data_IF_508511172558
#
_entry.id   IF_508511172558
#
_cell.length_a   1.000
_cell.length_b   1.000
_cell.length_c   1.000
_cell.angle_alpha   90.00
_cell.angle_beta   90.00
_cell.angle_gamma   90.00
#
_symmetry.space_group_name_H-M   'P 1'
#
loop_
_entity.id
_entity.type
_entity.pdbx_description
1 polymer ?
#
# COMPACT_ATOMS: atom_id res chain seq x y z
N UNK A 1 30.54 11.76 45.15
CA UNK A 1 29.36 10.88 44.59
C UNK A 1 28.41 11.33 44.69
N UNK A 2 27.68 11.37 43.82
CA UNK A 2 26.12 11.55 43.68
C UNK A 2 25.09 12.49 44.49
N UNK A 3 24.03 12.78 44.22
CA UNK A 3 22.95 13.76 44.68
C UNK A 3 21.84 13.21 45.16
N UNK A 4 21.21 13.17 45.69
CA UNK A 4 19.67 12.57 46.22
C UNK A 4 18.68 12.87 45.36
N UNK A 5 17.67 12.83 45.58
CA UNK A 5 15.69 12.73 44.99
C UNK A 5 15.09 12.22 43.94
N UNK A 6 14.03 11.88 43.79
CA UNK A 6 12.99 11.80 44.38
C UNK A 6 11.70 10.72 44.33
N UNK A 7 10.87 10.71 45.40
CA UNK A 7 10.31 9.84 45.99
C UNK A 7 8.83 10.67 45.20
N UNK A 8 7.67 9.52 44.89
CA UNK A 8 6.14 9.98 45.28
C UNK A 8 5.28 8.49 44.75
N UNK A 9 4.48 7.90 45.96
CA UNK A 9 3.96 6.97 46.19
C UNK A 9 2.67 7.46 45.46
N UNK A 10 1.72 6.03 45.31
CA UNK A 10 0.20 6.29 45.15
C UNK A 10 -0.79 6.82 44.37
N UNK A 11 -1.62 5.63 43.56
CA UNK A 11 -3.23 5.88 44.08
C UNK A 11 -3.89 4.89 43.04
N UNK A 12 -4.14 3.76 43.29
CA UNK A 12 -5.68 3.18 42.80
C UNK A 12 -6.70 3.66 41.60
N UNK A 13 -6.54 2.11 40.65
CA UNK A 13 -8.05 1.61 40.82
C UNK A 13 -8.68 1.73 39.39
N UNK A 14 -8.55 0.37 38.51
CA UNK A 14 -9.84 -0.34 38.49
C UNK A 14 -10.00 -1.69 37.77
N UNK A 15 -10.14 -3.18 38.23
CA UNK A 15 -10.71 -3.89 37.28
C UNK A 15 -11.84 -4.15 36.53
N UNK A 16 -11.06 -4.37 35.08
CA UNK A 16 -12.16 -4.53 34.52
C UNK A 16 -11.71 -6.09 34.05
N UNK A 17 -12.96 -6.96 34.23
CA UNK A 17 -12.65 -8.44 33.34
C UNK A 17 -12.87 -8.38 32.05
N UNK A 18 -12.60 -9.36 31.35
CA UNK A 18 -13.50 -10.37 30.34
C UNK A 18 -13.70 -9.45 29.08
N UNK A 19 -13.16 -9.59 28.03
CA UNK A 19 -13.75 -9.92 26.37
C UNK A 19 -12.13 -10.29 25.76
N UNK A 20 -12.61 -11.70 24.94
CA UNK A 20 -11.51 -11.75 24.10
C UNK A 20 -10.44 -11.06 23.20
N UNK A 21 -9.22 -11.89 23.72
CA UNK A 21 -8.44 -11.24 22.69
C UNK A 21 -8.82 -11.99 21.40
N UNK A 22 -9.07 -11.87 20.39
CA UNK A 22 -8.60 -11.84 18.84
C UNK A 22 -7.46 -11.75 18.77
N UNK A 23 -6.18 -12.96 18.81
CA UNK A 23 -5.23 -12.79 17.82
C UNK A 23 -5.45 -12.31 16.58
N UNK A 24 -5.16 -10.85 16.72
CA UNK A 24 -5.16 -10.49 15.09
C UNK A 24 -3.74 -11.11 14.92
N UNK A 25 -3.50 -11.77 13.80
CA UNK A 25 -2.77 -12.90 13.19
C UNK A 25 -2.03 -11.92 11.93
N UNK A 26 -1.55 -10.67 12.45
CA UNK A 26 -0.93 -9.94 11.66
C UNK A 26 0.53 -10.56 11.47
N UNK A 27 0.72 -11.15 10.31
CA UNK A 27 1.84 -12.23 9.64
C UNK A 27 3.23 -11.19 9.78
N UNK A 28 4.25 -11.38 10.51
CA UNK A 28 5.55 -10.74 10.52
C UNK A 28 5.28 -9.91 9.10
N UNK A 29 6.20 -8.74 9.14
CA UNK A 29 6.71 -8.41 8.09
C UNK A 29 7.85 -8.91 6.99
N UNK A 30 7.21 -8.83 5.62
CA UNK A 30 8.47 -9.53 4.67
C UNK A 30 9.46 -9.10 4.70
N UNK A 31 10.62 -9.96 4.82
CA UNK A 31 11.93 -9.69 4.76
C UNK A 31 12.73 -9.17 3.53
N UNK A 32 13.86 -7.96 3.73
CA UNK A 32 13.99 -8.13 2.49
C UNK A 32 14.63 -9.06 1.89
N UNK A 33 14.53 -9.43 0.53
CA UNK A 33 14.83 -10.01 -0.26
C UNK A 33 16.07 -9.25 -1.33
N UNK A 34 17.20 -9.99 -1.52
CA UNK A 34 18.37 -8.95 -1.80
C UNK A 34 18.69 -9.90 -3.76
N UNK A 35 18.50 -9.14 -4.66
CA UNK A 35 19.38 -9.66 -5.92
C UNK A 35 18.29 -9.71 -7.32
N UNK A 36 17.89 -8.96 -7.35
CA UNK A 36 16.93 -8.79 -8.42
C UNK A 36 17.12 -7.33 -8.56
N UNK A 37 17.50 -7.13 -10.23
CA UNK A 37 17.58 -5.66 -10.70
C UNK A 37 15.87 -5.37 -11.09
N UNK A 38 15.93 -3.72 -10.60
CA UNK A 38 14.60 -3.30 -10.58
C UNK A 38 13.87 -3.09 -12.31
N UNK A 39 13.04 -3.47 -12.50
CA UNK A 39 12.60 -3.55 -13.92
C UNK A 39 12.73 -1.86 -14.19
N UNK A 40 12.29 -1.22 -15.55
CA UNK A 40 12.81 -0.32 -15.85
C UNK A 40 11.34 1.02 -15.94
N UNK A 41 11.59 2.03 -14.75
CA UNK A 41 10.56 2.93 -14.63
C UNK A 41 9.60 3.31 -15.36
N UNK A 42 8.57 2.91 -14.90
CA UNK A 42 7.30 3.38 -16.16
C UNK A 42 6.86 4.33 -15.98
N UNK A 43 6.10 5.02 -16.89
CA UNK A 43 5.42 6.78 -16.18
C UNK A 43 4.47 6.65 -15.37
N UNK A 44 4.56 7.77 -14.63
CA UNK A 44 4.04 8.11 -13.39
C UNK A 44 2.53 8.00 -14.28
N UNK A 45 1.78 6.80 -14.05
CA UNK A 45 0.36 7.16 -13.78
C UNK A 45 -0.76 6.98 -12.41
N UNK A 46 -0.70 8.01 -12.02
CA UNK A 46 -1.49 8.13 -10.62
C UNK A 46 -1.49 10.06 -10.68
N UNK A 47 -2.47 10.14 -9.71
CA UNK A 47 -2.42 11.18 -9.47
C UNK A 47 -3.23 11.66 -7.90
N UNK A 48 -3.07 13.29 -7.28
CA UNK A 48 -3.40 12.88 -5.92
C UNK A 48 -4.59 14.43 -6.25
N UNK A 49 -6.08 13.81 -5.62
CA UNK A 49 -7.51 14.60 -5.69
C UNK A 49 -7.44 14.91 -4.65
N UNK A 50 -8.09 16.22 -4.16
CA UNK A 50 -7.99 16.82 -3.00
C UNK A 50 -9.78 16.58 -2.91
N UNK A 51 -9.77 15.69 -1.81
CA UNK A 51 -11.12 15.63 -0.54
C UNK A 51 -11.26 16.08 0.78
N UNK A 52 -11.39 17.35 0.94
CA UNK A 52 -11.83 18.04 1.71
C UNK A 52 -10.62 17.89 3.09
N UNK A 53 -11.31 16.51 3.76
CA UNK A 53 -10.04 16.33 5.16
C UNK A 53 -9.06 15.09 4.60
N UNK A 54 -9.19 14.99 3.82
CA UNK A 54 -8.62 13.48 3.45
C UNK A 54 -7.84 13.76 1.96
N UNK A 55 -7.19 12.73 1.89
CA UNK A 55 -6.87 12.50 -0.28
C UNK A 55 -7.33 11.57 -0.61
N UNK A 56 -7.24 11.76 -1.89
CA UNK A 56 -7.95 10.40 -2.91
C UNK A 56 -7.22 10.29 -4.03
N UNK A 57 -6.44 9.34 -3.33
CA UNK A 57 -5.81 8.59 -4.35
C UNK A 57 -5.96 7.73 -5.72
N UNK A 58 -5.33 8.60 -7.12
CA UNK A 58 -6.46 8.13 -8.12
C UNK A 58 -4.99 7.17 -9.12
N UNK A 59 -5.12 5.75 -9.33
CA UNK A 59 -4.07 5.33 -10.07
C UNK A 59 -4.55 4.57 -11.29
N UNK A 60 -3.67 4.46 -12.09
CA UNK A 60 -4.56 3.50 -13.47
C UNK A 60 -3.18 2.93 -14.17
N UNK A 61 -3.52 1.99 -15.37
CA UNK A 61 -2.56 1.30 -15.82
C UNK A 61 -3.39 0.36 -17.17
N UNK A 62 -2.70 -0.30 -18.16
CA UNK A 62 -3.59 -1.04 -19.10
C UNK A 62 -3.89 -2.47 -18.59
N UNK A 63 -3.36 -2.43 -17.45
CA UNK A 63 -4.60 -4.12 -16.54
C UNK A 63 -4.13 -3.86 -14.95
N UNK A 64 -5.26 -4.46 -14.03
CA UNK A 64 -5.06 -4.68 -12.63
C UNK A 64 -3.83 -4.50 -12.07
N UNK A 65 -2.92 -5.29 -12.83
CA UNK A 65 -1.77 -5.06 -11.97
C UNK A 65 -0.80 -4.31 -12.19
N UNK A 66 -0.74 -3.38 -13.03
CA UNK A 66 -0.13 -2.05 -13.60
C UNK A 66 -1.32 -0.75 -12.63
N UNK A 67 -2.48 -0.76 -12.84
CA UNK A 67 -2.82 0.39 -11.73
C UNK A 67 -2.51 -0.24 -10.28
N UNK A 68 -2.39 -1.42 -9.77
CA UNK A 68 -1.95 -2.01 -8.51
C UNK A 68 -0.49 -1.13 -8.11
N UNK A 69 -0.04 -1.37 -9.10
CA UNK A 69 1.97 -1.36 -9.21
C UNK A 69 1.65 0.32 -8.74
N UNK A 70 1.10 0.88 -9.90
CA UNK A 70 0.97 2.15 -9.55
C UNK A 70 0.85 2.97 -8.22
N UNK A 71 -1.04 2.38 -7.68
CA UNK A 71 -1.27 2.79 -6.44
C UNK A 71 -0.82 2.70 -4.98
N UNK A 72 0.11 1.74 -5.24
CA UNK A 72 1.35 1.62 -4.32
C UNK A 72 2.42 2.32 -4.36
N UNK A 73 3.27 3.05 -5.60
CA UNK A 73 3.50 3.71 -5.82
C UNK A 73 3.42 5.27 -5.07
N UNK A 74 1.94 5.58 -5.27
CA UNK A 74 1.50 6.86 -4.95
C UNK A 74 0.91 7.00 -3.69
N UNK A 75 0.97 5.79 -2.94
CA UNK A 75 0.74 5.97 -1.29
C UNK A 75 2.34 6.20 -0.67
N UNK A 76 3.19 5.28 -1.22
CA UNK A 76 4.60 6.32 -1.05
C UNK A 76 5.33 7.07 -1.30
N UNK A 77 4.61 8.11 -2.61
CA UNK A 77 5.19 9.09 -2.62
C UNK A 77 4.21 10.44 -2.40
N UNK A 78 3.06 10.17 -1.57
CA UNK A 78 2.33 11.00 -0.60
C UNK A 78 3.05 11.20 0.54
N UNK A 79 3.33 10.05 1.28
CA UNK A 79 4.19 10.09 2.52
C UNK A 79 5.61 10.29 2.31
N UNK A 80 5.78 10.63 1.06
CA UNK A 80 7.44 11.25 0.88
C UNK A 80 7.67 12.10 -0.59
N UNK A 81 7.22 13.40 -0.12
CA UNK A 81 7.52 14.12 -1.39
C UNK A 81 8.41 13.90 -2.23
N UNK A 82 9.53 13.77 -2.26
CA UNK A 82 10.71 13.17 -3.54
C UNK A 82 10.84 11.84 -3.11
N UNK A 83 9.94 10.95 -4.13
CA UNK A 83 9.97 9.49 -4.46
C UNK A 83 11.18 9.42 -5.19
N UNK A 84 11.73 10.15 -5.84
CA UNK A 84 12.76 10.28 -6.81
C UNK A 84 14.21 9.95 -6.33
N UNK A 85 14.09 10.47 -4.63
CA UNK A 85 15.49 10.56 -3.72
C UNK A 85 15.61 8.68 -3.58
N UNK A 86 14.84 8.14 -3.57
CA UNK A 86 14.54 6.78 -2.95
C UNK A 86 15.71 5.66 -3.93
N UNK A 87 16.14 5.24 -3.81
CA UNK A 87 17.04 4.10 -4.38
C UNK A 87 16.77 2.54 -4.79
N UNK A 88 16.58 2.00 -5.31
CA UNK A 88 16.14 0.70 -4.96
C UNK A 88 17.36 -0.57 -4.76
N UNK A 89 17.04 -0.04 -3.30
CA UNK A 89 18.70 -1.12 -2.86
C UNK A 89 18.34 -2.49 -2.78
N UNK A 90 17.49 -2.72 -2.02
CA UNK A 90 16.58 -4.02 -1.86
C UNK A 90 14.94 -3.85 -2.21
N UNK A 91 14.66 -5.56 -2.15
CA UNK A 91 12.88 -5.74 -2.40
C UNK A 91 12.79 -6.36 -1.30
N UNK A 92 10.81 -6.05 -1.21
CA UNK A 92 9.76 -6.74 -0.35
C UNK A 92 8.71 -6.78 -1.28
N UNK A 93 8.83 -8.21 -0.49
CA UNK A 93 7.25 -8.99 -1.50
C UNK A 93 5.96 -8.94 -0.70
N UNK A 94 5.09 -8.08 -1.11
CA UNK A 94 3.30 -7.94 -0.65
C UNK A 94 2.79 -8.92 -0.87
N UNK A 95 1.77 -9.40 -0.39
CA UNK A 95 1.15 -10.14 -0.44
C UNK A 95 -0.30 -10.01 0.24
N UNK A 96 -1.51 -10.33 -0.91
CA UNK A 96 -2.88 -9.69 0.28
C UNK A 96 -3.77 -10.71 -0.48
N UNK A 97 -4.62 -10.93 -0.01
CA UNK A 97 -6.36 -11.64 0.06
C UNK A 97 -7.42 -10.89 0.07
N UNK A 98 -8.18 -10.75 -0.30
CA UNK A 98 -9.32 -10.50 0.03
C UNK A 98 -10.91 -11.29 -0.98
N UNK A 99 -12.04 -10.99 0.01
CA UNK A 99 -13.61 -11.89 -0.82
C UNK A 99 -13.61 -11.17 -1.83
N UNK A 100 -13.46 -10.01 -2.19
CA UNK A 100 -13.88 -9.27 -3.30
C UNK A 100 -12.47 -8.17 -3.60
N UNK A 101 -12.56 -7.43 -5.05
CA UNK A 101 -11.46 -6.39 -5.20
C UNK A 101 -10.96 -5.41 -4.26
N UNK A 102 -12.04 -4.92 -3.45
CA UNK A 102 -11.58 -3.46 -2.67
C UNK A 102 -11.04 -4.20 -1.24
N UNK A 103 -11.45 -5.07 -1.13
CA UNK A 103 -10.83 -6.04 0.24
C UNK A 103 -9.39 -6.44 -0.25
N UNK A 104 -8.99 -6.99 -1.64
CA UNK A 104 -7.63 -6.75 -1.69
C UNK A 104 -6.86 -5.64 -2.03
N UNK A 105 -7.81 -4.53 -2.79
CA UNK A 105 -6.89 -3.42 -2.61
C UNK A 105 -6.61 -3.06 -1.50
N UNK A 106 -7.37 -2.98 -0.43
CA UNK A 106 -7.49 -1.91 0.97
C UNK A 106 -6.27 -3.47 1.87
N UNK A 107 -6.38 -4.44 1.50
CA UNK A 107 -5.40 -5.37 2.68
C UNK A 107 -3.90 -4.64 1.60
N UNK A 108 -3.93 -4.85 0.61
CA UNK A 108 -2.56 -4.51 -0.04
C UNK A 108 -1.91 -3.42 0.08
N UNK A 109 -2.91 -2.08 0.54
CA UNK A 109 -2.39 -0.94 0.68
C UNK A 109 -1.83 -0.90 2.44
N UNK A 110 -2.43 -1.37 3.07
CA UNK A 110 -2.64 -1.55 4.52
C UNK A 110 -1.65 -2.08 4.69
N UNK A 111 -0.78 -3.38 4.41
CA UNK A 111 0.53 -3.96 4.25
C UNK A 111 1.34 -2.90 3.75
N UNK A 112 1.13 -1.99 2.77
CA UNK A 112 2.50 -1.38 2.13
C UNK A 112 2.71 -0.54 3.44
N UNK A 113 1.49 0.58 4.09
CA UNK A 113 1.37 1.19 5.04
C UNK A 113 1.73 0.90 6.27
N UNK A 114 1.78 -0.17 6.71
CA UNK A 114 2.31 -1.05 7.97
C UNK A 114 3.65 -1.09 7.75
N UNK A 115 4.19 -1.57 6.33
CA UNK A 115 6.17 -1.30 6.05
C UNK A 115 6.45 -0.38 6.55
N UNK A 116 5.61 0.91 6.19
CA UNK A 116 6.29 2.24 6.24
C UNK A 116 6.25 2.66 7.73
N UNK A 117 5.24 2.31 8.29
CA UNK A 117 5.53 2.53 9.98
C UNK A 117 6.30 1.71 10.98
N UNK A 118 6.00 0.60 10.48
CA UNK A 118 7.06 -0.09 11.36
C UNK A 118 8.08 -0.84 10.66
N UNK A 119 9.31 -1.42 12.00
CA UNK A 119 10.79 -1.28 11.55
C UNK A 119 10.45 -2.62 10.05
N UNK A 120 11.31 -2.38 8.70
CA UNK A 120 12.44 -1.73 8.87
C UNK A 120 11.74 -0.03 7.89
N UNK A 121 10.70 0.26 7.88
CA UNK A 121 10.44 1.95 7.73
C UNK A 121 10.47 1.64 6.09
N UNK A 122 10.14 0.65 5.36
CA UNK A 122 10.55 0.67 4.11
C UNK A 122 9.28 1.65 3.08
N UNK A 123 10.02 2.11 2.44
CA UNK A 123 9.55 2.93 1.01
C UNK A 123 10.29 2.47 -0.42
N UNK A 124 8.99 2.48 -0.83
CA UNK A 124 9.15 1.52 -2.43
C UNK A 124 9.18 2.72 -3.52
N UNK A 125 9.85 2.44 -4.91
CA UNK A 125 10.19 3.39 -5.72
C UNK A 125 9.54 2.65 -6.88
N UNK A 126 10.10 1.50 -6.62
CA UNK A 126 9.42 0.93 -7.88
C UNK A 126 8.60 -0.65 -7.61
N UNK A 127 7.31 -1.08 -8.22
CA UNK A 127 6.66 -2.08 -8.09
C UNK A 127 6.41 -2.85 -9.45
N UNK A 128 6.22 -4.19 -8.90
CA UNK A 128 6.27 -5.72 -10.39
C UNK A 128 4.94 -6.10 -9.70
N UNK A 129 4.11 -6.01 -10.25
CA UNK A 129 2.99 -7.05 -10.04
C UNK A 129 3.40 -8.49 -10.40
N UNK A 130 3.21 -9.83 -9.33
CA UNK A 130 4.30 -11.16 -9.56
C UNK A 130 2.82 -11.88 -9.88
N UNK A 131 1.62 -11.41 -9.60
CA UNK A 131 0.56 -13.12 -9.94
C UNK A 131 -1.14 -11.82 -8.84
N UNK A 132 -1.66 -12.74 -9.60
CA UNK A 132 -2.75 -12.96 -9.43
C UNK A 132 -3.63 -13.94 -9.06
N UNK A 133 -4.27 -14.43 -7.75
CA UNK A 133 -4.36 -15.90 -8.20
C UNK A 133 -6.47 -15.88 -7.79
N UNK A 134 -6.81 -16.29 -9.18
CA UNK A 134 -8.35 -15.86 -8.77
C UNK A 134 -9.10 -17.15 -7.72
N UNK A 135 -10.56 -16.85 -7.76
CA UNK A 135 -10.80 -18.40 -7.03
C UNK A 135 -11.07 -19.05 -7.83
N UNK A 136 -11.11 -20.46 -8.16
CA UNK A 136 -10.89 -21.73 -9.07
C UNK A 136 -12.00 -22.45 -8.30
N UNK A 137 -13.25 -22.07 -8.37
CA UNK A 137 -14.65 -22.98 -8.50
C UNK A 137 -15.32 -23.21 -6.87
N UNK A 138 -16.02 -24.17 -6.52
CA UNK A 138 -16.30 -24.04 -5.55
C UNK A 138 -15.67 -24.16 -3.98
N UNK A 139 -14.57 -23.86 -3.93
CA UNK A 139 -13.45 -24.35 -2.95
C UNK A 139 -13.26 -22.97 -1.79
N UNK A 140 -13.77 -22.20 -1.97
CA UNK A 140 -13.60 -20.77 -0.79
C UNK A 140 -12.13 -20.41 -0.41
N UNK A 141 -11.47 -20.43 -1.66
CA UNK A 141 -10.37 -19.58 -1.78
C UNK A 141 -10.91 -18.19 -2.27
N UNK A 142 -10.17 -17.00 -1.41
CA UNK A 142 -10.07 -15.94 -1.96
C UNK A 142 -9.34 -15.76 -2.73
N UNK A 143 -9.46 -13.89 -3.14
CA UNK A 143 -8.86 -13.95 -4.26
C UNK A 143 -7.49 -13.00 -3.69
N UNK A 144 -6.12 -13.29 -4.62
CA UNK A 144 -5.21 -13.20 -3.88
C UNK A 144 -4.37 -12.47 -4.88
N UNK A 145 -3.41 -11.22 -4.15
CA UNK A 145 -2.45 -11.00 -5.18
C UNK A 145 -1.08 -10.84 -4.55
N UNK A 146 0.29 -10.86 -5.29
CA UNK A 146 1.44 -11.05 -5.00
C UNK A 146 2.31 -9.40 -5.51
N UNK A 147 2.85 -8.54 -5.31
CA UNK A 147 3.85 -7.28 -5.75
C UNK A 147 4.69 -7.52 -4.86
N UNK A 148 5.94 -7.53 -6.08
CA UNK A 148 7.33 -6.95 -5.49
C UNK A 148 7.60 -5.45 -5.39
N UNK A 149 8.36 -5.27 -4.22
CA UNK A 149 8.69 -3.41 -4.67
C UNK A 149 10.08 -3.55 -4.38
N UNK A 150 10.67 -2.80 -5.11
CA UNK A 150 12.28 -2.06 -4.82
C UNK A 150 12.03 -0.66 -4.05
N UNK A 151 13.46 -0.62 -3.41
CA UNK A 151 13.31 0.58 -2.55
C UNK A 151 14.14 0.41 -1.28
N UNK A 152 14.38 0.79 -0.46
CA UNK A 152 15.01 1.18 0.90
C UNK A 152 14.63 1.61 2.32
N UNK A 153 15.28 1.45 3.24
CA UNK A 153 14.38 1.74 4.43
C UNK A 153 14.90 3.38 4.43
N UNK A 154 13.32 4.23 5.02
CA UNK A 154 13.40 5.48 4.97
C UNK A 154 13.98 6.00 6.04
N UNK A 155 14.97 6.96 5.36
CA UNK A 155 15.99 8.15 6.38
C UNK A 155 15.46 9.35 6.19
N UNK A 156 15.43 10.15 7.42
CA UNK A 156 14.73 11.24 7.69
C UNK A 156 15.66 12.24 7.01
N UNK A 157 16.97 11.95 6.64
CA UNK A 157 18.17 12.96 6.01
C UNK A 157 18.04 13.05 4.80
N UNK A 158 17.55 11.79 4.03
CA UNK A 158 17.67 12.09 2.96
C UNK A 158 16.23 12.04 2.07
N UNK A 159 15.21 12.03 2.99
CA UNK A 159 13.91 11.73 2.47
C UNK A 159 13.09 12.73 3.11
N UNK A 160 12.47 13.44 2.49
CA UNK A 160 11.73 15.18 2.80
C UNK A 160 10.35 13.82 3.26
N UNK A 161 10.27 13.80 4.70
CA UNK A 161 8.70 13.74 5.16
C UNK A 161 7.83 14.40 4.36
N UNK A 162 6.88 13.88 3.87
CA UNK A 162 5.65 14.06 3.23
C UNK A 162 4.33 14.43 4.28
N UNK A 163 3.45 14.13 4.12
CA UNK A 163 2.20 13.71 4.48
C UNK A 163 2.14 12.29 5.30
N UNK A 164 1.64 12.29 6.70
CA UNK A 164 1.61 10.90 7.36
C UNK A 164 -0.19 10.49 7.11
N UNK A 165 -0.32 8.96 6.74
CA UNK A 165 -1.34 8.58 6.65
C UNK A 165 -1.33 8.18 7.95
N UNK A 166 -2.78 8.44 7.78
CA UNK A 166 -2.96 7.51 9.25
C UNK A 166 -3.51 6.05 8.81
N UNK A 167 -4.74 5.55 7.98
CA UNK A 167 -5.26 4.62 7.67
C UNK A 167 -5.73 4.81 6.20
N UNK A 168 -5.92 3.33 5.56
CA UNK A 168 -6.60 3.13 4.01
C UNK A 168 -8.14 3.36 4.44
N UNK A 169 -9.03 3.63 3.93
CA UNK A 169 -10.05 3.85 3.71
C UNK A 169 -11.40 3.05 2.58
N UNK A 170 -12.89 2.16 3.18
CA UNK A 170 -13.43 1.80 1.94
C UNK A 170 -14.17 3.05 1.36
N UNK A 171 -13.90 4.43 2.07
CA UNK A 171 -14.92 5.48 1.77
C UNK A 171 -15.29 5.67 -0.01
N UNK A 172 -15.82 5.47 -0.97
CA UNK A 172 -15.63 5.78 -2.39
C UNK A 172 -14.49 5.19 -2.80
N UNK A 173 -14.38 4.04 -2.59
CA UNK A 173 -13.64 3.10 -3.17
C UNK A 173 -13.96 2.65 -4.38
N UNK A 174 -13.13 3.04 -5.73
CA UNK A 174 -13.54 2.72 -6.82
C UNK A 174 -12.41 1.97 -7.57
N UNK A 175 -12.96 0.54 -8.42
CA UNK A 175 -12.02 0.07 -9.47
C UNK A 175 -13.03 -0.19 -10.38
N UNK A 176 -12.51 0.74 -11.38
CA UNK A 176 -13.55 0.75 -12.76
C UNK A 176 -11.76 0.02 -13.81
N UNK A 177 -13.45 -0.70 -14.71
CA UNK A 177 -12.94 -1.63 -16.07
C UNK A 177 -13.42 -1.16 -17.35
N UNK A 178 -12.77 -0.09 -17.34
CA UNK A 178 -12.77 0.20 -18.85
C UNK A 178 -12.59 -1.34 -20.03
N UNK A 179 -13.80 -1.97 -20.50
CA UNK A 179 -13.64 -2.64 -21.29
C UNK A 179 -13.94 -2.35 -22.75
N UNK A 180 -12.84 -3.28 -23.74
CA UNK A 180 -13.16 -2.29 -25.40
C UNK A 180 -14.47 -2.63 -25.86
N UNK A 181 -14.79 -1.38 -25.63
CA UNK A 181 -16.05 -0.92 -26.92
C UNK A 181 -15.65 -1.22 -28.60
N UNK A 182 -15.87 -2.35 -29.07
CA UNK A 182 -15.89 -2.69 -30.32
C UNK A 182 -16.71 -1.51 -31.00
N UNK A 183 -16.53 -0.36 -31.49
CA UNK A 183 -16.81 0.35 -32.42
C UNK A 183 -15.84 0.66 -33.88
N UNK A 184 -16.50 0.14 -34.82
CA UNK A 184 -16.52 0.75 -36.12
C UNK A 184 -15.07 1.54 -37.07
N UNK A 185 -14.56 0.91 -37.93
CA UNK A 185 -14.04 1.76 -39.38
C UNK A 185 -12.82 3.00 -38.61
N UNK A 186 -11.91 3.06 -37.53
CA UNK A 186 -11.03 4.47 -37.58
C UNK A 186 -9.76 4.11 -37.05
N UNK A 187 -8.94 2.94 -36.93
CA UNK A 187 -7.51 2.81 -36.50
C UNK A 187 -7.46 3.28 -35.49
N UNK A 188 -8.01 3.02 -33.88
CA UNK A 188 -7.12 3.44 -32.83
C UNK A 188 -8.05 1.91 -32.08
N UNK A 189 -7.37 1.33 -31.82
CA UNK A 189 -7.60 0.08 -30.77
C UNK A 189 -7.73 0.78 -29.37
N UNK A 190 -9.00 0.77 -28.62
CA UNK A 190 -9.15 1.06 -27.37
C UNK A 190 -8.46 0.41 -26.38
N UNK A 191 -7.31 0.97 -25.72
CA UNK A 191 -6.76 0.03 -25.10
C UNK A 191 -7.57 -0.14 -23.52
N UNK A 192 -7.77 -1.13 -23.30
CA UNK A 192 -8.47 -1.25 -22.21
C UNK A 192 -7.78 -0.48 -20.49
N UNK A 193 -8.26 -0.04 -20.13
CA UNK A 193 -7.80 0.85 -19.30
C UNK A 193 -8.59 0.42 -17.49
N UNK A 194 -7.53 0.33 -16.56
CA UNK A 194 -8.12 -0.03 -15.43
C UNK A 194 -7.48 1.56 -14.26
N UNK A 195 -8.66 1.62 -13.70
CA UNK A 195 -8.48 3.27 -13.04
C UNK A 195 -8.94 2.81 -11.71
N UNK A 196 -8.35 3.03 -10.68
CA UNK A 196 -8.79 2.68 -9.18
C UNK A 196 -8.54 4.03 -8.16
N UNK A 197 -9.45 4.09 -7.44
CA UNK A 197 -9.60 5.23 -6.87
C UNK A 197 -9.84 4.77 -5.08
N UNK A 198 -8.89 5.32 -4.55
CA UNK A 198 -8.76 4.80 -2.89
C UNK A 198 -9.00 6.84 -2.31
N UNK A 199 -9.60 6.63 -0.94
CA UNK A 199 -9.60 7.60 -0.27
C UNK A 199 -8.50 7.28 1.48
N UNK A 200 -7.45 8.09 1.54
CA UNK A 200 -6.80 8.05 2.53
C UNK A 200 -6.99 9.09 3.74
N UNK A 201 -7.00 8.44 5.41
CA UNK A 201 -6.94 9.45 6.05
C UNK A 201 -5.16 9.62 6.33
N UNK A 202 -5.33 11.15 6.97
CA UNK A 202 -4.14 11.81 7.11
C UNK A 202 -4.16 12.82 8.50
#
# INVERSE_FOLDING_TARGET
METPQSSANEICGREAEGKGRKECSLSPPPLPSSNECPPPLVPCQYEYLDHTADVQLHAWGQSLGEALEQLTIALYGYMTIEIDRVEPIYTMDFSASGHDLSALVYNLLDNCLYSFCAEPFFIGRVAKFLNLKKPSGNTGEELSVQIRIWGESFDPQKHPQGTEIKAITYSNMQIIREEEKEEDEGGKVPIGRTDIFVIVDI
#
